data_IF_405418691059
#
_entry.id   IF_405418691059
#
_cell.length_a   1.000
_cell.length_b   1.000
_cell.length_c   1.000
_cell.angle_alpha   90.00
_cell.angle_beta   90.00
_cell.angle_gamma   90.00
#
_symmetry.space_group_name_H-M   'P 1'
#
loop_
_entity.id
_entity.type
_entity.pdbx_description
1 polymer ?
#
# COMPACT_ATOMS: atom_id res chain seq x y z
N UNK A 1 -10.99 -4.35 -13.00
CA UNK A 1 -9.88 -3.50 -13.30
C UNK A 1 -9.89 -2.94 -11.65
N UNK A 2 -10.80 -2.14 -11.45
CA UNK A 2 -11.31 -1.56 -9.44
C UNK A 2 -10.87 -2.36 -8.80
N UNK A 3 -11.52 -3.62 -8.86
CA UNK A 3 -11.43 -4.48 -7.87
C UNK A 3 -9.71 -5.16 -8.09
N UNK A 4 -9.79 -5.29 -8.94
CA UNK A 4 -7.84 -5.95 -9.14
C UNK A 4 -6.94 -4.86 -8.61
N UNK A 5 -6.97 -3.55 -8.82
CA UNK A 5 -6.37 -2.56 -8.19
C UNK A 5 -6.34 -2.95 -6.36
N UNK A 6 -7.64 -2.39 -5.83
CA UNK A 6 -8.32 -2.63 -5.02
C UNK A 6 -7.29 -3.96 -4.12
N UNK A 7 -7.07 -5.48 -4.70
CA UNK A 7 -6.63 -6.07 -4.64
C UNK A 7 -5.07 -6.12 -3.89
N UNK A 8 -4.40 -5.50 -5.23
CA UNK A 8 -2.93 -5.86 -5.45
C UNK A 8 -2.50 -4.40 -3.99
N UNK A 9 -3.08 -3.62 -3.87
CA UNK A 9 -2.98 -2.46 -2.66
C UNK A 9 -3.31 -3.20 -1.27
N UNK A 10 -4.20 -3.90 -0.74
CA UNK A 10 -4.67 -4.49 0.13
C UNK A 10 -3.30 -5.45 0.33
N UNK A 11 -3.03 -6.26 -0.76
CA UNK A 11 -2.14 -7.32 -0.63
C UNK A 11 -0.50 -7.20 -0.16
N UNK A 12 -0.09 -5.56 -0.56
CA UNK A 12 0.93 -4.90 -0.49
C UNK A 12 1.77 -5.01 -1.99
N UNK A 13 1.19 -5.26 -3.01
CA UNK A 13 1.55 -5.86 -4.64
C UNK A 13 1.99 -4.22 -5.04
N UNK A 14 3.11 -3.58 -4.50
CA UNK A 14 3.40 -1.61 -5.04
C UNK A 14 3.57 -1.94 -6.49
N UNK A 15 4.57 -3.12 -7.42
CA UNK A 15 4.38 -2.93 -8.73
C UNK A 15 3.54 -2.96 -9.29
N UNK A 16 2.24 -4.75 -9.27
CA UNK A 16 1.24 -4.28 -9.73
C UNK A 16 0.03 -3.37 -9.69
N UNK A 17 0.21 -3.14 -8.39
CA UNK A 17 -0.75 -1.78 -8.12
C UNK A 17 -0.46 -0.79 -9.17
N UNK A 18 0.80 -0.39 -9.29
CA UNK A 18 1.66 1.02 -10.23
C UNK A 18 0.80 0.47 -11.70
N UNK A 19 1.05 -0.60 -11.86
CA UNK A 19 0.87 -1.24 -13.22
C UNK A 19 -0.69 -0.98 -13.64
N UNK A 20 -1.38 -1.40 -12.73
CA UNK A 20 -2.95 -1.61 -13.01
C UNK A 20 -3.60 -0.02 -12.56
N UNK A 21 -2.69 0.22 -11.86
CA UNK A 21 -3.20 2.22 -12.42
C UNK A 21 -3.14 2.54 -13.19
N UNK A 22 -1.82 2.49 -13.84
CA UNK A 22 -1.39 3.17 -15.70
C UNK A 22 -2.10 2.74 -16.76
N UNK A 23 -2.36 1.57 -16.49
CA UNK A 23 -3.89 0.63 -17.50
C UNK A 23 -5.02 1.38 -17.57
N UNK A 24 -5.25 1.87 -16.40
CA UNK A 24 -6.85 2.18 -15.98
C UNK A 24 -6.69 3.57 -15.93
N UNK A 25 -5.14 4.41 -16.48
CA UNK A 25 -4.96 5.82 -16.35
C UNK A 25 -5.33 6.87 -15.23
N UNK A 26 -5.13 5.76 -14.64
CA UNK A 26 -5.06 6.49 -12.80
C UNK A 26 -4.18 7.14 -12.77
N UNK A 27 -3.57 8.18 -12.32
CA UNK A 27 -2.68 8.41 -11.46
C UNK A 27 -2.58 7.69 -10.24
N UNK A 28 -1.55 6.40 -9.96
CA UNK A 28 -1.59 6.01 -8.22
C UNK A 28 -0.61 6.99 -7.62
N UNK A 29 0.28 7.55 -7.52
CA UNK A 29 0.97 8.73 -7.16
C UNK A 29 -0.43 9.55 -6.53
N UNK A 30 -1.40 9.98 -7.01
CA UNK A 30 -2.30 11.05 -6.04
C UNK A 30 -3.21 10.48 -4.73
N UNK A 31 -3.18 9.29 -4.67
CA UNK A 31 -4.23 8.29 -3.37
C UNK A 31 -3.02 8.46 -2.35
N UNK A 32 -2.73 9.18 -0.82
CA UNK A 32 -1.90 9.11 -0.38
C UNK A 32 -2.07 7.60 0.51
N UNK A 33 -3.23 7.50 0.53
CA UNK A 33 -3.88 6.00 1.41
C UNK A 33 -3.58 4.95 0.75
N UNK A 34 -3.92 4.80 -0.85
CA UNK A 34 -3.35 3.34 -1.06
C UNK A 34 -1.69 2.96 -0.83
N UNK A 35 -0.89 3.57 -0.96
CA UNK A 35 0.30 3.46 -0.53
C UNK A 35 0.85 3.57 0.86
N UNK A 36 -0.36 4.34 1.54
CA UNK A 36 -0.36 3.92 3.28
C UNK A 36 -0.70 2.40 3.55
N UNK A 37 -1.81 2.03 2.78
CA UNK A 37 -2.16 0.83 3.18
C UNK A 37 -1.16 -0.24 2.30
N UNK A 38 -0.19 -0.16 1.34
CA UNK A 38 0.86 -1.29 0.99
C UNK A 38 1.86 -1.07 2.39
N UNK A 39 1.96 0.23 2.67
CA UNK A 39 2.79 0.27 3.78
C UNK A 39 2.44 -0.31 5.25
N UNK A 40 1.32 -0.42 5.39
CA UNK A 40 0.84 -0.76 6.49
C UNK A 40 0.82 -2.19 6.28
N UNK A 41 0.56 -3.36 4.79
CA UNK A 41 0.68 -4.77 4.90
C UNK A 41 1.91 -5.19 4.80
N UNK A 42 3.17 -4.47 4.48
CA UNK A 42 4.59 -4.76 4.77
C UNK A 42 5.09 -4.49 6.04
N UNK A 43 4.43 -3.65 6.72
CA UNK A 43 4.66 -3.49 8.31
C UNK A 43 4.05 -4.53 8.96
N UNK A 44 2.99 -5.67 8.82
CA UNK A 44 2.17 -6.43 9.41
C UNK A 44 3.21 -7.76 9.08
N UNK A 45 3.63 -8.10 7.53
CA UNK A 45 4.39 -8.99 7.23
C UNK A 45 5.96 -9.05 7.71
N UNK A 46 6.11 -7.93 8.17
CA UNK A 46 7.61 -7.34 8.68
C UNK A 46 8.66 -6.99 6.97
N UNK A 47 8.13 -6.96 5.62
CA UNK A 47 8.40 -6.69 5.10
C UNK A 47 9.02 -5.50 4.99
N UNK A 48 10.86 -5.58 5.36
CA UNK A 48 11.55 -4.58 5.72
C UNK A 48 12.18 -3.55 4.18
N UNK A 49 12.25 -4.54 3.51
CA UNK A 49 12.72 -4.30 1.86
C UNK A 49 11.37 -3.28 1.63
N UNK A 50 10.26 -3.59 1.56
CA UNK A 50 9.16 -3.01 1.51
C UNK A 50 8.72 -1.61 1.87
N UNK A 51 9.01 -1.58 3.50
CA UNK A 51 9.00 -0.53 4.10
C UNK A 51 10.54 0.45 3.81
N UNK A 52 11.23 -0.12 3.50
CA UNK A 52 12.60 1.04 3.27
C UNK A 52 12.10 1.64 1.95
N UNK A 53 11.69 1.00 1.24
CA UNK A 53 10.89 1.38 -0.12
C UNK A 53 10.10 2.36 -0.04
N UNK A 54 8.80 2.41 0.80
CA UNK A 54 7.79 3.20 1.42
C UNK A 54 8.81 4.13 1.91
N UNK A 55 9.94 4.09 2.42
CA UNK A 55 10.06 5.32 3.31
C UNK A 55 11.37 6.38 2.13
N UNK A 56 12.10 5.38 1.12
CA UNK A 56 12.58 6.35 0.49
C UNK A 56 11.98 6.47 -0.50
N UNK A 57 11.36 6.45 -1.43
CA UNK A 57 10.89 6.48 -2.48
C UNK A 57 9.61 7.36 -2.09
N UNK A 58 8.42 7.54 -1.93
CA UNK A 58 7.44 7.83 -0.75
C UNK A 58 7.41 8.74 0.18
N UNK A 59 8.29 8.72 0.98
CA UNK A 59 8.06 9.64 2.35
C UNK A 59 7.55 8.86 3.38
N UNK A 60 7.16 7.74 3.02
CA UNK A 60 6.27 7.06 3.70
C UNK A 60 6.78 6.34 4.82
N UNK A 61 6.36 6.40 6.56
CA UNK A 61 6.31 5.73 7.72
C UNK A 61 5.29 5.90 8.39
N UNK A 62 4.84 4.98 8.82
CA UNK A 62 3.31 4.71 9.50
C UNK A 62 3.70 4.07 11.29
N UNK A 63 3.39 4.87 11.98
CA UNK A 63 3.32 4.84 13.27
C UNK A 63 2.16 3.43 13.37
N UNK A 64 2.84 2.36 14.90
CA UNK A 64 2.09 1.53 14.57
C UNK A 64 0.34 1.78 15.33
N UNK A 65 -0.08 3.05 15.31
CA UNK A 65 -1.31 3.35 15.53
C UNK A 65 -1.82 3.60 14.40
N UNK A 66 -1.05 4.04 13.36
CA UNK A 66 -1.96 4.01 11.90
C UNK A 66 -1.80 2.88 11.44
N UNK A 67 -1.07 1.94 11.47
CA UNK A 67 -1.29 0.27 10.97
C UNK A 67 -2.26 -0.33 12.11
N UNK A 68 -2.28 0.14 12.95
CA UNK A 68 -3.64 -0.61 13.70
C UNK A 68 -4.96 0.38 12.84
N UNK A 69 -5.15 1.45 12.78
CA UNK A 69 -5.88 2.22 11.79
C UNK A 69 -6.54 1.89 10.73
N UNK A 70 -5.40 1.11 9.76
CA UNK A 70 -5.38 1.50 8.83
C UNK A 70 -5.94 -0.15 8.21
N UNK A 71 -5.50 -1.14 9.50
CA UNK A 71 -5.49 -2.62 9.64
C UNK A 71 -7.38 -2.24 9.80
N UNK A 72 -8.02 -2.06 10.59
CA UNK A 72 -9.64 -2.05 10.59
C UNK A 72 -10.02 -1.68 9.67
N UNK A 73 -9.70 -0.63 9.34
CA UNK A 73 -10.72 0.29 7.95
C UNK A 73 -10.51 -0.37 7.13
N UNK A 74 -9.71 -1.33 6.39
CA UNK A 74 -9.12 -1.77 4.99
C UNK A 74 -9.15 -3.40 5.20
N UNK A 75 -9.86 -4.31 6.53
CA UNK A 75 -9.45 -5.41 7.28
C UNK A 75 -8.38 -6.07 6.59
N UNK A 76 -6.84 -5.64 6.49
CA UNK A 76 -5.91 -5.80 6.00
C UNK A 76 -5.38 -7.24 6.86
N UNK A 77 -4.57 -8.32 6.26
CA UNK A 77 -4.19 -9.49 6.67
C UNK A 77 -2.22 -9.35 6.84
N UNK A 78 -2.30 -9.89 7.49
CA UNK A 78 -0.37 -9.94 7.81
C UNK A 78 -0.10 -11.67 6.56
#
# INVERSE_FOLDING_TARGET
>A
MEEELSQAVCCGQLEKAEELAKRSGRNFLRYPDELRVIAAVAYLKGDMEMMRTMERRFSIILRSEEVEYLTERFKLQA
#
